data_IF_851247603209
#
_entry.id   IF_851247603209
#
_cell.length_a   1.000
_cell.length_b   1.000
_cell.length_c   1.000
_cell.angle_alpha   90.00
_cell.angle_beta   90.00
_cell.angle_gamma   90.00
#
_symmetry.space_group_name_H-M   'P 1'
#
loop_
_entity.id
_entity.type
_entity.pdbx_description
1 polymer ?
#
# COMPACT_ATOMS: atom_id res chain seq x y z
N UNK A 1 5.85 12.42 -18.99
CA UNK A 1 5.01 11.69 -18.31
C UNK A 1 4.99 11.85 -16.42
N UNK A 2 4.21 13.30 -16.33
CA UNK A 2 3.78 13.67 -15.09
C UNK A 2 3.82 12.44 -13.97
N UNK A 3 3.91 11.54 -13.25
CA UNK A 3 2.98 10.65 -12.02
C UNK A 3 2.95 11.39 -11.05
N UNK A 4 1.83 11.04 -10.46
CA UNK A 4 1.44 11.16 -8.87
C UNK A 4 1.82 10.69 -8.50
N UNK A 5 2.90 11.49 -7.84
CA UNK A 5 4.16 10.58 -6.40
C UNK A 5 3.27 10.82 -4.92
N UNK A 6 2.05 10.83 -5.04
CA UNK A 6 0.96 11.05 -4.11
C UNK A 6 1.62 9.94 -2.66
N UNK A 7 2.66 10.32 -2.15
CA UNK A 7 2.88 8.91 -1.16
C UNK A 7 1.79 9.96 0.34
N UNK A 8 1.20 9.56 0.45
CA UNK A 8 0.37 9.45 1.67
C UNK A 8 0.91 9.11 2.92
N UNK A 9 2.19 9.87 3.28
CA UNK A 9 2.71 9.94 4.65
C UNK A 9 1.82 11.09 6.02
N UNK A 10 1.54 9.85 6.66
CA UNK A 10 0.63 10.94 7.56
C UNK A 10 1.32 11.88 8.56
N UNK A 11 0.53 12.70 8.56
CA UNK A 11 1.09 14.18 9.20
C UNK A 11 1.89 14.02 10.49
N UNK A 12 1.25 12.65 11.42
CA UNK A 12 2.32 12.30 12.60
C UNK A 12 2.44 10.95 12.88
N UNK A 13 3.58 10.78 12.68
CA UNK A 13 4.08 9.04 13.40
C UNK A 13 3.81 8.97 15.10
N UNK A 14 2.73 9.34 15.16
CA UNK A 14 2.28 9.31 16.84
C UNK A 14 1.52 8.12 16.84
N UNK A 15 2.29 7.23 17.45
CA UNK A 15 1.66 5.71 17.35
C UNK A 15 0.43 5.75 18.39
N UNK A 16 -0.62 5.67 18.16
CA UNK A 16 -1.87 6.21 19.17
C UNK A 16 -1.91 4.91 20.30
N UNK A 17 -1.55 5.74 21.82
CA UNK A 17 -1.25 4.76 22.62
C UNK A 17 -2.44 4.30 23.07
N UNK A 18 -3.30 5.21 23.10
CA UNK A 18 -4.72 4.60 23.41
C UNK A 18 -5.55 3.81 22.48
N UNK A 19 -5.04 3.24 21.59
CA UNK A 19 -5.87 1.97 20.60
C UNK A 19 -5.54 0.48 21.54
N UNK A 20 -6.93 0.50 22.02
CA UNK A 20 -6.96 -1.34 22.55
C UNK A 20 -6.59 -2.15 21.55
N UNK A 21 -5.22 -2.31 21.13
CA UNK A 21 -4.59 -2.36 19.91
C UNK A 21 -4.44 -4.11 19.64
N UNK A 22 -5.39 -4.43 18.66
CA UNK A 22 -6.19 -5.73 18.48
C UNK A 22 -4.74 -6.34 18.24
N UNK A 23 -3.70 -6.12 18.54
CA UNK A 23 -2.72 -7.29 17.81
C UNK A 23 -1.80 -7.26 18.88
N UNK A 24 -1.59 -6.80 20.56
CA UNK A 24 -0.70 -6.50 21.01
C UNK A 24 0.15 -7.85 21.62
N UNK A 25 0.15 -9.08 20.85
CA UNK A 25 0.90 -9.67 21.16
C UNK A 25 1.66 -9.93 19.89
N UNK A 26 1.53 -9.13 18.60
CA UNK A 26 2.08 -9.18 17.64
C UNK A 26 3.72 -8.07 17.59
N UNK A 27 2.83 -6.91 18.42
CA UNK A 27 4.06 -6.15 19.52
C UNK A 27 5.07 -6.23 20.29
N UNK A 28 4.94 -7.57 20.77
CA UNK A 28 5.50 -8.08 21.96
C UNK A 28 6.59 -8.98 21.37
N UNK A 29 6.48 -9.73 20.19
CA UNK A 29 7.14 -10.36 19.35
C UNK A 29 8.28 -9.47 18.35
N UNK A 30 7.80 -8.61 17.76
CA UNK A 30 8.76 -7.25 16.76
C UNK A 30 8.60 -6.24 17.73
N UNK A 31 9.27 -6.15 18.10
CA UNK A 31 9.62 -5.26 19.39
C UNK A 31 10.36 -4.39 18.15
N UNK A 32 10.05 -2.68 18.07
CA UNK A 32 10.47 -1.97 17.39
C UNK A 32 10.01 -2.00 16.11
N UNK A 33 9.38 -2.70 15.36
CA UNK A 33 8.95 -2.18 14.10
C UNK A 33 8.07 -1.52 13.92
N UNK A 34 8.03 -1.10 12.98
CA UNK A 34 6.85 0.81 12.84
C UNK A 34 5.45 -0.49 12.26
N UNK A 35 5.25 -1.38 11.29
CA UNK A 35 4.41 -2.07 10.78
C UNK A 35 4.61 -3.17 10.11
N UNK A 36 3.19 -3.69 9.37
CA UNK A 36 3.39 -4.76 8.42
C UNK A 36 3.76 -4.18 6.97
N UNK A 37 4.65 -4.57 6.03
CA UNK A 37 5.15 -3.74 4.38
C UNK A 37 4.32 -4.84 3.36
N UNK A 38 2.98 -4.57 2.63
CA UNK A 38 2.99 -5.60 1.79
C UNK A 38 2.15 -5.03 0.47
N UNK A 39 2.14 -5.88 -0.37
CA UNK A 39 1.21 -5.32 -2.00
C UNK A 39 0.25 -5.82 -1.69
N UNK A 40 -0.62 -5.04 -2.32
CA UNK A 40 -2.13 -5.27 -2.23
C UNK A 40 -2.62 -4.36 -3.64
N UNK A 41 -3.57 -5.21 -4.25
CA UNK A 41 -4.03 -4.90 -5.84
C UNK A 41 -5.60 -4.09 -5.08
N UNK A 42 -5.07 -2.80 -5.52
CA UNK A 42 -6.44 -2.00 -5.27
C UNK A 42 -7.07 -1.98 -6.69
N UNK A 43 -8.68 -1.80 -6.65
CA UNK A 43 -9.18 -1.96 -7.90
C UNK A 43 -9.44 -0.34 -8.34
N UNK A 44 -8.72 0.00 -9.49
CA UNK A 44 -8.77 1.52 -10.12
C UNK A 44 -9.63 1.95 -11.32
N UNK A 45 -10.00 2.94 -11.13
CA UNK A 45 -10.79 3.50 -12.19
C UNK A 45 -9.85 3.96 -12.61
N UNK A 46 -9.66 3.46 -14.21
CA UNK A 46 -8.73 4.25 -15.07
C UNK A 46 -9.80 4.39 -16.56
N UNK A 47 -9.49 5.89 -17.12
CA UNK A 47 -9.83 6.12 -18.39
C UNK A 47 -9.26 5.30 -19.74
N UNK A 48 -10.10 5.03 -20.43
CA UNK A 48 -10.55 3.70 -21.42
C UNK A 48 -9.13 3.26 -22.17
N UNK A 49 -9.06 4.85 -22.35
CA UNK A 49 -7.35 4.87 -23.55
C UNK A 49 -6.07 4.66 -22.45
N UNK A 50 -6.22 4.23 -21.14
CA UNK A 50 -5.01 4.23 -20.13
C UNK A 50 -5.30 2.97 -19.72
N UNK A 51 -6.33 2.21 -19.67
CA UNK A 51 -7.07 0.95 -19.08
C UNK A 51 -6.30 -0.34 -19.38
N UNK A 52 -5.56 -0.75 -21.06
CA UNK A 52 -4.63 -1.52 -21.58
C UNK A 52 -3.39 -1.43 -20.09
N UNK A 53 -2.97 -0.80 -19.51
CA UNK A 53 -1.49 -0.85 -18.74
C UNK A 53 -2.17 -1.84 -17.48
N UNK A 54 -2.93 -1.47 -16.89
CA UNK A 54 -3.65 -1.45 -15.59
C UNK A 54 -4.65 -2.63 -15.62
N UNK A 55 -5.07 -3.65 -16.74
CA UNK A 55 -6.09 -4.15 -16.60
C UNK A 55 -5.37 -6.01 -16.75
N UNK A 56 -6.22 -5.80 -15.22
CA UNK A 56 -6.11 -7.39 -14.78
C UNK A 56 -6.35 -8.95 -15.52
N UNK A 57 -6.09 -9.94 -15.11
CA UNK A 57 -6.30 -11.31 -16.10
C UNK A 57 -7.79 -11.87 -15.86
N UNK A 58 -8.70 -11.10 -15.35
CA UNK A 58 -9.81 -10.79 -15.19
C UNK A 58 -10.90 -9.80 -16.14
N UNK A 59 -11.88 -10.34 -16.78
CA UNK A 59 -12.98 -9.70 -17.25
C UNK A 59 -12.99 -8.00 -17.78
N UNK A 60 -11.40 -7.37 -17.71
CA UNK A 60 -11.40 -5.96 -18.22
C UNK A 60 -11.23 -4.66 -17.02
N UNK A 61 -11.40 -5.64 -15.42
CA UNK A 61 -11.16 -4.88 -14.71
C UNK A 61 -9.46 -4.42 -14.40
N UNK A 62 -9.32 -3.35 -13.90
CA UNK A 62 -8.06 -2.56 -13.79
C UNK A 62 -7.42 -2.42 -12.48
N UNK A 63 -6.67 -2.75 -12.24
CA UNK A 63 -6.09 -2.84 -10.75
C UNK A 63 -4.43 -2.63 -10.58
N UNK A 64 -4.00 -1.62 -9.42
CA UNK A 64 -3.03 -1.33 -9.44
C UNK A 64 -2.73 -1.75 -8.04
N UNK A 65 -1.11 -2.28 -8.39
CA UNK A 65 -0.48 -2.60 -7.08
C UNK A 65 -0.07 -1.56 -6.05
N UNK A 66 -0.73 -1.47 -4.68
CA UNK A 66 -0.11 -0.65 -3.82
C UNK A 66 0.83 -1.27 -2.58
N UNK A 67 1.71 -0.10 -2.45
CA UNK A 67 2.55 -0.87 -0.85
C UNK A 67 2.31 0.09 0.14
N UNK A 68 1.73 -0.73 0.72
CA UNK A 68 1.24 -0.44 1.75
C UNK A 68 2.07 -0.63 3.44
N UNK A 69 2.25 0.51 3.92
CA UNK A 69 3.06 -0.02 5.97
C UNK A 69 1.34 0.30 6.73
N UNK A 70 1.19 -0.84 7.46
CA UNK A 70 -0.03 -0.43 8.29
C UNK A 70 0.66 -0.79 9.63
N UNK A 71 0.56 -0.11 11.23
CA UNK A 71 0.83 -0.22 12.14
C UNK A 71 0.22 -1.24 12.37
N UNK A 72 0.56 -2.00 13.94
CA UNK A 72 -0.17 -3.26 14.42
C UNK A 72 -1.50 -2.70 14.65
N UNK A 73 -2.61 -1.67 14.91
CA UNK A 73 -3.97 -1.29 15.08
C UNK A 73 -4.21 -1.11 13.46
N UNK A 74 -3.63 -1.67 12.39
CA UNK A 74 -4.04 -1.68 10.94
C UNK A 74 -3.85 -0.12 10.26
N UNK A 75 -3.72 0.78 10.81
CA UNK A 75 -3.60 1.95 10.38
C UNK A 75 -2.07 2.15 9.58
N UNK A 76 -2.72 2.69 8.01
CA UNK A 76 -1.92 2.84 7.63
C UNK A 76 -1.00 4.05 7.76
N UNK A 77 0.36 3.94 8.02
CA UNK A 77 1.71 4.65 8.21
C UNK A 77 2.27 5.36 6.78
N UNK A 78 2.16 5.08 5.97
CA UNK A 78 2.70 4.36 4.46
C UNK A 78 1.65 4.00 3.14
N UNK A 79 1.02 4.92 2.33
CA UNK A 79 0.78 4.46 0.94
C UNK A 79 1.55 4.88 -0.28
N UNK A 80 1.74 3.76 -1.01
CA UNK A 80 2.33 4.28 -2.47
C UNK A 80 1.76 3.48 -3.49
N UNK A 81 1.14 4.06 -3.92
CA UNK A 81 0.50 3.92 -5.97
C UNK A 81 1.38 3.25 -6.39
N UNK A 82 1.79 2.06 -6.64
CA UNK A 82 3.05 1.49 -6.99
C UNK A 82 2.19 1.15 -8.83
N UNK A 83 2.99 -0.06 -9.22
CA UNK A 83 3.06 0.42 -10.65
C UNK A 83 1.80 -0.28 -11.58
N UNK A 84 1.72 0.11 -12.75
CA UNK A 84 0.81 -0.49 -13.69
C UNK A 84 0.52 -1.83 -13.53
N UNK A 85 -1.04 -2.18 -13.31
CA UNK A 85 -1.36 -3.66 -13.46
C UNK A 85 -0.73 -4.61 -12.37
N UNK A 86 -0.29 -6.30 -12.78
CA UNK A 86 -0.80 -6.72 -11.44
C UNK A 86 1.56 -6.82 -11.28
N UNK A 87 2.49 -5.84 -11.61
CA UNK A 87 3.61 -5.79 -11.33
C UNK A 87 4.12 -6.83 -10.07
N UNK A 88 5.34 -7.19 -10.08
CA UNK A 88 6.01 -8.09 -8.99
C UNK A 88 6.05 -6.63 -8.01
N UNK A 89 6.03 -7.25 -6.38
CA UNK A 89 6.32 -6.28 -5.26
C UNK A 89 7.98 -6.20 -5.50
N UNK A 90 8.97 -6.97 -5.95
CA UNK A 90 10.10 -6.59 -6.11
C UNK A 90 10.57 -5.61 -6.73
N UNK A 91 9.54 -4.98 -7.81
CA UNK A 91 9.85 -3.82 -8.88
C UNK A 91 9.54 -2.91 -7.85
N UNK A 92 8.68 -2.64 -7.20
CA UNK A 92 8.00 -1.15 -6.40
C UNK A 92 8.70 -1.13 -5.17
N UNK A 93 9.80 -1.77 -4.48
CA UNK A 93 10.66 -1.69 -3.42
C UNK A 93 11.83 -1.01 -4.96
N UNK A 94 12.30 -1.19 -5.68
CA UNK A 94 13.55 -0.87 -6.05
C UNK A 94 13.13 0.43 -6.81
N UNK A 95 12.09 0.88 -6.50
CA UNK A 95 11.72 2.67 -6.82
C UNK A 95 11.47 3.25 -6.18
N UNK A 96 11.01 2.74 -4.78
CA UNK A 96 10.50 3.41 -3.97
C UNK A 96 11.63 4.64 -3.36
#
# INVERSE_FOLDING_TARGET
MVFTNDIIVPTSINPNPNIQGHNRRLRWIFKGAVGALDGTLVHAIIPLDKQQLYRGRGKGDCYRNVLTICDFNMIFMFFWAGWEGIAHDSRILSEA
#
